data_IF_885786593839
#
_entry.id   IF_885786593839
#
_cell.length_a   1.000
_cell.length_b   1.000
_cell.length_c   1.000
_cell.angle_alpha   90.00
_cell.angle_beta   90.00
_cell.angle_gamma   90.00
#
_symmetry.space_group_name_H-M   'P 1'
#
loop_
_entity.id
_entity.type
_entity.pdbx_description
1 polymer ?
#
# COMPACT_ATOMS: atom_id res chain seq x y z
N UNK A 1 8.64 -10.92 -23.66
CA UNK A 1 8.38 -11.73 -22.62
C UNK A 1 7.09 -10.82 -22.31
N UNK A 2 5.88 -11.03 -22.35
CA UNK A 2 4.49 -10.15 -22.36
C UNK A 2 4.58 -10.48 -20.60
N UNK A 3 5.20 -9.74 -20.07
CA UNK A 3 4.81 -9.40 -18.15
C UNK A 3 3.69 -8.95 -18.29
N UNK A 4 2.74 -9.94 -17.46
CA UNK A 4 1.31 -8.95 -17.44
C UNK A 4 1.64 -7.82 -15.96
N UNK A 5 1.38 -6.79 -16.36
CA UNK A 5 1.07 -6.31 -14.80
C UNK A 5 0.51 -6.66 -13.88
N UNK A 6 -0.04 -7.55 -13.60
CA UNK A 6 -0.16 -8.25 -12.23
C UNK A 6 0.69 -9.65 -11.67
N UNK A 7 1.63 -9.50 -12.65
CA UNK A 7 3.12 -10.39 -12.14
C UNK A 7 4.25 -9.41 -12.07
N UNK A 8 4.27 -8.26 -12.33
CA UNK A 8 4.75 -6.93 -12.76
C UNK A 8 5.21 -6.67 -10.88
N UNK A 9 3.28 -6.98 -10.65
CA UNK A 9 2.80 -5.67 -9.21
C UNK A 9 3.67 -7.02 -7.92
N UNK A 10 2.78 -8.29 -8.52
CA UNK A 10 3.34 -9.36 -7.37
C UNK A 10 4.83 -9.78 -7.14
N UNK A 11 5.69 -9.31 -8.51
CA UNK A 11 7.13 -9.45 -7.92
C UNK A 11 7.98 -8.55 -7.37
N UNK A 12 7.12 -7.32 -7.36
CA UNK A 12 7.60 -6.22 -6.34
C UNK A 12 7.14 -6.34 -5.40
N UNK A 13 5.73 -7.06 -4.57
CA UNK A 13 5.06 -6.88 -3.77
C UNK A 13 6.02 -8.03 -2.49
N UNK A 14 6.08 -9.16 -3.54
CA UNK A 14 7.39 -10.51 -3.17
C UNK A 14 8.55 -9.73 -2.64
N UNK A 15 8.93 -8.74 -3.38
CA UNK A 15 10.61 -8.25 -2.88
C UNK A 15 10.56 -7.48 -1.54
N UNK A 16 9.09 -6.16 -1.93
CA UNK A 16 8.92 -5.16 -1.05
C UNK A 16 8.61 -5.56 0.34
N UNK A 17 7.60 -6.70 0.35
CA UNK A 17 7.21 -7.15 1.84
C UNK A 17 8.07 -7.36 2.99
N UNK A 18 8.66 -8.50 2.17
CA UNK A 18 9.95 -8.83 3.27
C UNK A 18 11.26 -8.22 3.98
N UNK A 19 11.23 -6.33 2.52
CA UNK A 19 12.18 -6.25 2.90
C UNK A 19 12.10 -5.16 4.18
N UNK A 20 10.43 -4.66 3.56
CA UNK A 20 9.91 -3.94 4.90
C UNK A 20 9.76 -4.44 6.16
N UNK A 21 9.73 -5.82 6.09
CA UNK A 21 9.28 -6.23 7.40
C UNK A 21 10.91 -7.06 8.01
N UNK A 22 11.98 -6.87 7.32
CA UNK A 22 13.55 -7.45 7.36
C UNK A 22 13.89 -5.94 8.56
N UNK A 23 13.87 -4.87 7.60
CA UNK A 23 13.92 -3.78 8.20
C UNK A 23 13.36 -2.97 9.84
N UNK A 24 12.00 -3.35 9.60
CA UNK A 24 11.33 -3.28 10.95
C UNK A 24 11.67 -4.47 12.28
N UNK A 25 11.60 -5.38 12.11
CA UNK A 25 12.75 -6.61 12.78
C UNK A 25 14.13 -6.23 13.28
N UNK A 26 14.90 -5.47 12.05
CA UNK A 26 16.41 -5.27 12.40
C UNK A 26 16.61 -3.87 13.15
N UNK A 27 15.26 -2.97 13.07
CA UNK A 27 15.91 -1.45 13.06
C UNK A 27 15.23 -1.26 15.23
N UNK A 28 16.21 -0.57 15.51
CA UNK A 28 16.41 -0.15 17.16
C UNK A 28 14.59 0.72 16.97
N UNK A 29 13.86 0.36 18.21
CA UNK A 29 12.61 0.65 18.41
C UNK A 29 12.31 1.68 17.96
N UNK A 30 13.04 2.74 17.99
CA UNK A 30 12.63 4.09 17.47
C UNK A 30 12.58 4.73 16.06
N UNK A 31 12.78 3.93 15.11
CA UNK A 31 13.33 3.53 13.42
C UNK A 31 11.48 2.70 13.20
N UNK A 32 11.76 1.99 14.07
CA UNK A 32 10.06 1.21 14.06
C UNK A 32 9.05 2.20 13.98
N UNK A 33 8.98 2.90 14.90
CA UNK A 33 7.81 3.92 15.40
C UNK A 33 7.55 5.58 14.21
N UNK A 34 9.03 5.56 13.59
CA UNK A 34 9.20 6.41 12.81
C UNK A 34 8.67 6.06 11.86
N UNK A 35 9.05 5.21 11.13
CA UNK A 35 8.60 4.20 9.58
C UNK A 35 6.69 4.17 10.04
N UNK A 36 6.22 3.82 11.48
CA UNK A 36 5.04 3.86 11.71
C UNK A 36 3.78 5.10 11.17
N UNK A 37 5.02 6.17 12.07
CA UNK A 37 4.35 7.70 11.97
C UNK A 37 4.63 8.20 10.87
N UNK A 38 5.40 7.82 9.96
CA UNK A 38 5.76 8.07 8.21
C UNK A 38 4.58 8.06 7.65
N UNK A 39 4.39 6.23 7.60
CA UNK A 39 3.07 5.98 7.43
C UNK A 39 1.62 6.66 7.62
N UNK A 40 1.43 6.43 9.11
CA UNK A 40 0.24 7.37 9.52
C UNK A 40 -0.24 8.63 8.84
N UNK A 41 0.95 9.69 8.62
CA UNK A 41 1.33 10.91 7.97
C UNK A 41 0.75 10.58 6.43
N UNK A 42 1.08 10.07 5.86
CA UNK A 42 0.95 9.49 4.25
C UNK A 42 -0.23 9.08 4.20
N UNK A 43 -0.97 8.55 4.71
CA UNK A 43 -2.55 7.93 5.24
C UNK A 43 -3.69 9.03 5.17
N UNK A 44 -3.14 9.83 6.66
CA UNK A 44 -3.94 11.07 6.43
C UNK A 44 -3.95 11.74 5.42
N UNK A 45 -2.73 12.38 5.13
CA UNK A 45 -2.39 12.97 3.97
C UNK A 45 -3.53 12.56 2.81
N UNK A 46 -3.42 11.25 2.25
CA UNK A 46 -3.96 10.58 1.12
C UNK A 46 -5.30 10.57 1.57
N UNK A 47 -6.01 10.28 2.78
CA UNK A 47 -7.70 10.79 2.43
C UNK A 47 -7.55 12.24 3.06
N UNK A 48 -7.11 12.99 3.67
CA UNK A 48 -7.68 14.17 3.48
C UNK A 48 -7.18 14.82 1.72
N UNK A 49 -6.34 14.29 0.74
CA UNK A 49 -6.64 14.93 -0.36
C UNK A 49 -7.81 14.21 -1.16
N UNK A 50 -8.62 13.11 -0.93
CA UNK A 50 -9.47 12.85 -1.67
C UNK A 50 -9.05 11.48 -2.27
N UNK A 51 -7.53 10.93 -2.19
CA UNK A 51 -6.72 9.42 -2.65
C UNK A 51 -7.92 8.45 -1.65
N UNK A 52 -8.55 7.30 -1.99
CA UNK A 52 -8.79 6.15 -1.51
C UNK A 52 -7.52 5.56 -1.09
N UNK A 53 -7.64 5.10 0.15
CA UNK A 53 -5.96 3.56 0.52
C UNK A 53 -6.27 2.54 -0.34
N UNK A 54 -5.64 2.09 -1.42
CA UNK A 54 -5.64 1.13 -2.54
C UNK A 54 -5.75 -0.32 -1.27
N UNK A 55 -7.00 -0.97 -1.03
CA UNK A 55 -7.35 -1.93 -0.50
C UNK A 55 -8.31 -2.07 1.22
N UNK A 56 -8.38 -0.48 1.50
CA UNK A 56 -9.07 -0.29 2.23
C UNK A 56 -10.81 0.19 1.96
N UNK A 57 -10.96 0.71 0.56
CA UNK A 57 -12.20 1.07 -0.13
C UNK A 57 -12.68 0.08 -0.75
N UNK A 58 -13.77 -0.82 -0.46
CA UNK A 58 -14.65 -1.84 -0.82
C UNK A 58 -15.94 -1.15 -1.61
N UNK A 59 -16.20 -1.53 -2.80
CA UNK A 59 -17.32 -1.58 -3.53
C UNK A 59 -18.29 -0.62 -3.15
N UNK A 60 -18.24 0.57 -4.29
CA UNK A 60 -19.08 1.85 -4.11
C UNK A 60 -18.71 2.28 -5.83
N UNK A 61 -19.84 2.12 -6.42
CA UNK A 61 -20.10 2.73 -8.19
C UNK A 61 -19.20 2.02 -8.89
N UNK A 62 -19.09 0.69 -9.22
CA UNK A 62 -19.30 0.61 -10.74
C UNK A 62 -20.32 0.76 -11.39
N UNK A 63 -21.31 1.82 -11.30
CA UNK A 63 -22.14 2.18 -12.53
C UNK A 63 -21.81 1.80 -14.23
N UNK A 64 -22.17 0.47 -14.28
CA UNK A 64 -22.33 0.52 -15.69
C UNK A 64 -24.26 -0.40 -15.55
N UNK A 65 -24.81 -0.08 -16.10
CA UNK A 65 -26.10 -0.75 -16.94
C UNK A 65 -27.30 -0.86 -16.24
N UNK A 66 -28.26 -0.31 -15.85
CA UNK A 66 -29.61 -0.65 -15.41
C UNK A 66 -30.49 -0.23 -17.26
N UNK A 67 -30.46 -1.11 -18.40
CA UNK A 67 -31.26 -1.11 -19.35
C UNK A 67 -32.37 -1.78 -18.75
#
# INVERSE_FOLDING_TARGET
>A
MNFSLQQAVLLVLGGLVPAAVFIADRSELFVAITLVNVLLIWTSLRIATGGGLPGFGDGSAADPEQA
#
